data_IF_117057520948
#
_entry.id   IF_117057520948
#
_cell.length_a   1.000
_cell.length_b   1.000
_cell.length_c   1.000
_cell.angle_alpha   90.00
_cell.angle_beta   90.00
_cell.angle_gamma   90.00
#
_symmetry.space_group_name_H-M   'P 1'
#
loop_
_entity.id
_entity.type
_entity.pdbx_description
1 polymer ?
#
# COMPACT_ATOMS: atom_id res chain seq x y z
N UNK A 1 16.47 -7.79 13.44
CA UNK A 1 15.66 -9.23 13.12
C UNK A 1 16.37 -10.08 12.93
N UNK A 2 17.61 -9.98 11.50
CA UNK A 2 17.82 -11.27 11.39
C UNK A 2 18.66 -12.09 12.31
N UNK A 3 19.12 -11.48 13.35
CA UNK A 3 19.71 -12.58 14.35
C UNK A 3 18.88 -13.44 14.97
N UNK A 4 17.14 -12.80 14.77
CA UNK A 4 16.48 -13.64 15.77
C UNK A 4 16.30 -14.90 14.77
N UNK A 5 16.43 -14.31 13.47
CA UNK A 5 16.17 -16.23 12.44
C UNK A 5 17.42 -16.95 12.45
N UNK A 6 18.48 -16.54 12.47
CA UNK A 6 19.31 -17.49 13.22
C UNK A 6 19.42 -18.03 14.41
N UNK A 7 18.72 -17.46 15.46
CA UNK A 7 18.21 -18.68 16.88
C UNK A 7 17.08 -19.33 16.30
N UNK A 8 16.29 -18.85 15.55
CA UNK A 8 15.44 -20.09 15.37
C UNK A 8 15.65 -20.96 14.06
N UNK A 9 16.62 -20.62 13.43
CA UNK A 9 17.48 -22.27 12.78
C UNK A 9 18.04 -22.31 13.31
N UNK A 10 18.95 -22.30 14.24
CA UNK A 10 19.47 -23.23 14.90
C UNK A 10 18.67 -24.23 15.84
N UNK A 11 17.57 -23.54 16.45
CA UNK A 11 16.68 -23.91 17.37
C UNK A 11 16.19 -25.47 16.51
N UNK A 12 15.32 -25.04 15.44
CA UNK A 12 15.01 -26.25 14.29
C UNK A 12 16.09 -27.07 14.40
N UNK A 13 17.46 -27.32 13.63
CA UNK A 13 18.39 -28.00 13.37
C UNK A 13 18.67 -28.90 15.27
N UNK A 14 18.22 -28.41 16.02
CA UNK A 14 18.66 -29.08 17.47
C UNK A 14 16.69 -30.11 17.57
N UNK A 15 16.15 -29.92 16.61
CA UNK A 15 14.78 -30.29 17.38
C UNK A 15 14.56 -30.64 16.16
N UNK A 16 14.72 -32.03 15.38
CA UNK A 16 14.42 -32.27 14.24
C UNK A 16 12.60 -32.69 13.22
N UNK A 17 12.15 -32.95 14.53
CA UNK A 17 10.58 -33.03 14.61
C UNK A 17 9.59 -32.06 14.43
N UNK A 18 10.14 -31.06 14.58
CA UNK A 18 8.95 -29.56 14.64
C UNK A 18 9.59 -29.03 13.11
N UNK A 19 8.55 -28.21 12.66
CA UNK A 19 8.08 -27.51 11.87
C UNK A 19 7.98 -25.95 12.16
N UNK A 20 8.26 -24.87 11.28
CA UNK A 20 8.31 -23.82 11.36
C UNK A 20 7.03 -23.18 10.59
N UNK A 21 6.33 -22.51 10.96
CA UNK A 21 5.17 -22.15 9.54
C UNK A 21 5.60 -20.09 10.01
N UNK A 22 5.79 -19.93 8.97
CA UNK A 22 5.95 -18.76 8.20
C UNK A 22 5.07 -17.61 8.44
N UNK A 23 4.00 -16.92 9.24
CA UNK A 23 3.09 -16.18 8.89
C UNK A 23 3.23 -14.46 8.79
N UNK A 24 3.14 -14.39 7.53
CA UNK A 24 3.42 -13.10 6.74
C UNK A 24 2.02 -12.49 7.24
N UNK A 25 2.22 -11.06 7.76
CA UNK A 25 0.95 -10.15 8.25
C UNK A 25 0.93 -8.88 7.56
N UNK A 26 -0.50 -8.27 7.42
CA UNK A 26 -0.94 -7.32 6.70
C UNK A 26 -2.14 -6.86 7.71
N UNK A 27 -1.36 -5.13 7.64
CA UNK A 27 -2.13 -4.25 8.40
C UNK A 27 -3.02 -3.26 7.78
N UNK A 28 -3.67 -1.67 8.72
CA UNK A 28 -4.29 -0.44 7.46
C UNK A 28 -2.98 0.23 7.34
N UNK A 29 -1.53 0.32 7.72
CA UNK A 29 -0.66 0.63 6.92
C UNK A 29 -0.27 0.04 5.25
N UNK A 30 -0.21 -1.45 5.20
CA UNK A 30 -0.40 -1.57 3.68
C UNK A 30 -1.55 -1.64 3.05
N UNK A 31 -2.46 -1.53 3.64
CA UNK A 31 -4.00 -0.85 2.98
C UNK A 31 -3.71 0.78 2.32
N UNK A 32 -3.03 1.55 2.89
CA UNK A 32 -2.69 3.03 2.76
C UNK A 32 -1.84 3.20 1.49
N UNK A 33 -0.89 1.95 1.87
CA UNK A 33 0.18 2.02 0.84
C UNK A 33 -0.40 1.81 -0.12
N UNK A 34 -1.11 0.81 -0.43
CA UNK A 34 -2.03 -0.06 -1.68
C UNK A 34 -2.63 1.43 -2.80
N UNK A 35 -3.73 1.64 -1.39
CA UNK A 35 -4.82 2.99 -1.85
C UNK A 35 -3.66 4.06 -2.61
N UNK A 36 -2.47 4.34 -2.19
CA UNK A 36 -1.33 5.59 -2.30
C UNK A 36 -0.97 5.58 -4.10
N UNK A 37 -0.76 3.93 -3.55
CA UNK A 37 0.03 3.81 -4.81
C UNK A 37 -1.09 3.37 -6.02
N UNK A 38 -1.99 3.03 -5.88
CA UNK A 38 -3.34 2.71 -7.15
C UNK A 38 -3.73 4.37 -7.52
N UNK A 39 -4.22 5.54 -6.34
CA UNK A 39 -4.26 6.84 -6.94
C UNK A 39 -3.08 7.20 -7.73
N UNK A 40 -1.77 6.86 -7.19
CA UNK A 40 -0.53 7.71 -7.89
C UNK A 40 -0.33 6.79 -9.73
N UNK A 41 -0.72 5.48 -9.30
CA UNK A 41 -0.45 4.77 -11.16
C UNK A 41 -1.96 5.51 -11.74
N UNK A 42 -2.81 5.69 -11.12
CA UNK A 42 -4.22 6.30 -12.04
C UNK A 42 -3.53 7.42 -12.48
N UNK A 43 -2.65 8.60 -11.78
CA UNK A 43 -2.24 9.70 -11.57
C UNK A 43 -1.35 10.06 -12.79
N UNK A 44 -0.52 8.62 -13.05
CA UNK A 44 0.75 9.05 -13.84
C UNK A 44 0.19 8.02 -15.37
N UNK A 45 -1.04 7.40 -15.36
CA UNK A 45 -1.30 6.73 -16.34
C UNK A 45 -2.04 7.64 -17.13
N UNK A 46 -2.76 8.29 -16.32
CA UNK A 46 -3.54 10.26 -16.99
C UNK A 46 -2.03 11.00 -17.30
N UNK A 47 -1.12 11.14 -16.94
CA UNK A 47 0.21 11.73 -17.73
C UNK A 47 0.81 11.30 -18.49
N UNK A 48 0.18 10.19 -19.34
CA UNK A 48 0.74 9.58 -19.95
C UNK A 48 1.95 8.65 -19.90
N UNK A 49 2.42 9.10 -18.75
CA UNK A 49 3.07 7.63 -18.03
C UNK A 49 2.97 6.62 -17.49
N UNK A 50 2.11 5.44 -18.01
CA UNK A 50 1.68 4.18 -17.70
C UNK A 50 2.68 3.62 -16.85
N UNK A 51 2.67 3.16 -15.27
CA UNK A 51 3.67 2.04 -14.54
C UNK A 51 3.05 1.00 -14.87
N UNK A 52 4.30 0.41 -15.00
CA UNK A 52 4.42 -1.15 -15.31
C UNK A 52 3.80 -2.22 -13.98
N UNK A 53 3.35 -3.47 -14.80
CA UNK A 53 2.68 -3.86 -13.76
C UNK A 53 3.84 -4.59 -12.22
N UNK A 54 2.97 -4.24 -11.19
CA UNK A 54 4.60 -4.23 -9.97
C UNK A 54 5.61 -3.26 -9.60
N UNK A 55 5.10 -2.32 -10.93
CA UNK A 55 6.44 -0.92 -10.54
C UNK A 55 5.80 -0.37 -9.68
N UNK A 56 6.76 0.84 -9.21
CA UNK A 56 6.34 1.65 -8.23
C UNK A 56 6.10 3.20 -9.34
N UNK A 57 5.09 3.61 -8.63
CA UNK A 57 4.53 5.30 -9.31
C UNK A 57 5.72 6.43 -8.45
N UNK A 58 5.36 7.26 -9.38
CA UNK A 58 6.57 8.24 -9.20
C UNK A 58 5.44 8.98 -7.60
N UNK A 59 6.35 9.59 -7.10
CA UNK A 59 4.97 10.51 -6.17
C UNK A 59 3.99 11.74 -6.82
N UNK A 60 3.22 11.64 -6.22
CA UNK A 60 2.19 12.62 -6.57
C UNK A 60 2.23 14.17 -6.11
N UNK A 61 2.77 14.60 -7.45
CA UNK A 61 2.96 16.72 -6.71
C UNK A 61 1.64 17.39 -6.92
N UNK A 62 1.13 17.80 -5.92
CA UNK A 62 -0.32 18.40 -5.65
C UNK A 62 0.19 19.71 -6.45
N UNK A 63 1.64 20.26 -6.49
CA UNK A 63 1.47 21.41 -7.29
C UNK A 63 2.06 21.92 -8.40
N UNK A 64 1.98 20.69 -9.07
CA UNK A 64 2.06 20.68 -10.87
C UNK A 64 0.59 20.89 -11.37
N UNK A 65 0.57 21.70 -12.53
CA UNK A 65 -0.10 22.17 -13.13
C UNK A 65 -0.69 20.69 -13.75
N UNK A 66 -0.14 20.26 -14.30
CA UNK A 66 -0.82 18.64 -15.72
C UNK A 66 -1.04 17.35 -14.29
N UNK A 67 -0.51 17.64 -12.75
CA UNK A 67 -1.30 17.01 -12.05
C UNK A 67 -2.69 17.21 -11.44
N UNK A 68 -2.63 18.52 -11.03
CA UNK A 68 -3.78 18.84 -10.52
C UNK A 68 -5.37 18.87 -11.63
N UNK A 69 -4.70 18.77 -12.67
CA UNK A 69 -6.31 18.53 -13.45
C UNK A 69 -6.20 17.04 -13.92
N UNK A 70 -5.00 16.01 -13.52
CA UNK A 70 -5.13 15.06 -13.69
C UNK A 70 -6.13 14.18 -12.29
N UNK A 71 -5.64 15.10 -10.76
CA UNK A 71 -6.74 14.37 -9.90
C UNK A 71 -7.79 15.32 -10.08
N UNK A 72 -8.23 16.35 -11.04
CA UNK A 72 -9.56 16.38 -11.04
C UNK A 72 -10.29 15.96 -12.07
N UNK A 73 -9.52 15.32 -13.05
CA UNK A 73 -9.96 13.87 -13.70
C UNK A 73 -10.41 12.97 -13.33
N UNK A 74 -9.64 12.61 -12.70
CA UNK A 74 -9.82 11.12 -12.23
C UNK A 74 -11.11 11.60 -10.87
N UNK A 75 -11.09 12.15 -9.94
CA UNK A 75 -11.91 12.00 -9.41
C UNK A 75 -13.00 12.15 -9.52
N UNK A 76 -13.70 13.10 -11.37
CA UNK A 76 -14.61 13.05 -11.60
C UNK A 76 -15.16 12.02 -12.37
N UNK A 77 -13.93 11.05 -12.79
CA UNK A 77 -13.90 9.61 -13.24
C UNK A 77 -14.45 8.37 -12.50
N UNK A 78 -13.60 8.78 -11.01
CA UNK A 78 -14.21 7.21 -10.19
C UNK A 78 -15.58 7.85 -9.09
N UNK A 79 -16.03 9.27 -9.13
CA UNK A 79 -17.17 9.91 -8.82
C UNK A 79 -18.28 10.41 -9.70
N UNK A 80 -18.19 11.66 -9.82
CA UNK A 80 -18.93 12.71 -10.81
C UNK A 80 -18.21 13.88 -10.96
N UNK A 81 -19.00 14.79 -11.89
CA UNK A 81 -18.89 15.97 -11.63
C UNK A 81 -19.35 16.84 -10.52
N UNK A 82 -20.52 15.98 -10.15
CA UNK A 82 -21.57 16.89 -8.80
C UNK A 82 -21.03 16.60 -7.82
N UNK A 83 -20.06 14.94 -7.10
CA UNK A 83 -19.42 14.98 -5.95
C UNK A 83 -18.20 15.66 -6.32
N UNK A 84 -17.61 16.40 -6.97
CA UNK A 84 -16.28 17.21 -6.99
C UNK A 84 -16.75 18.71 -7.01
N UNK A 85 -17.99 18.95 -7.75
CA UNK A 85 -18.78 20.74 -7.04
C UNK A 85 -19.57 20.73 -5.18
N UNK A 86 -19.47 19.71 -4.95
CA UNK A 86 -20.15 19.08 -3.10
C UNK A 86 -19.28 19.23 -2.40
N UNK A 87 -17.37 18.23 -2.61
CA UNK A 87 -16.53 18.44 -2.25
C UNK A 87 -15.96 19.91 -2.10
N UNK A 88 -15.72 20.50 -2.92
CA UNK A 88 -15.32 22.06 -3.24
C UNK A 88 -16.72 22.63 -2.33
N UNK A 89 -17.48 22.91 -2.37
CA UNK A 89 -18.79 23.76 -1.45
C UNK A 89 -18.48 23.23 0.02
N UNK A 90 -18.29 21.74 0.26
CA UNK A 90 -17.84 21.37 1.40
C UNK A 90 -16.32 21.71 2.39
N UNK A 91 -15.51 22.07 1.03
CA UNK A 91 -13.89 22.79 2.00
C UNK A 91 -14.18 24.04 1.75
N UNK A 92 -15.19 25.01 1.17
CA UNK A 92 -15.20 25.80 1.07
C UNK A 92 -15.70 26.58 2.12
N UNK A 93 -16.87 26.11 2.57
CA UNK A 93 -17.57 25.90 4.11
C UNK A 93 -16.46 26.08 5.35
N UNK A 94 -15.83 24.98 5.18
CA UNK A 94 -15.04 24.52 6.07
C UNK A 94 -14.38 25.36 6.63
N UNK A 95 -13.30 25.55 5.51
CA UNK A 95 -11.96 26.91 5.60
C UNK A 95 -11.91 28.21 5.60
N UNK A 96 -14.00 28.56 5.08
CA UNK A 96 -14.15 30.04 5.18
C UNK A 96 -13.09 30.67 4.10
N UNK A 97 -12.97 30.07 2.91
CA UNK A 97 -12.34 30.71 2.06
C UNK A 97 -12.53 30.24 0.54
N UNK A 98 -12.94 30.79 -0.81
CA UNK A 98 -13.21 29.92 -2.00
C UNK A 98 -11.85 29.20 -2.35
N UNK A 99 -12.77 28.50 -2.92
CA UNK A 99 -11.38 27.28 -3.84
C UNK A 99 -10.94 27.48 -5.11
N UNK A 100 -9.51 27.99 -5.04
CA UNK A 100 -9.17 28.25 -6.49
C UNK A 100 -8.91 27.11 -6.87
N UNK A 101 -9.69 26.85 -7.89
CA UNK A 101 -9.58 25.10 -8.89
C UNK A 101 -8.12 26.01 -10.38
N UNK A 102 -7.96 24.60 -10.69
CA UNK A 102 -6.98 25.00 -11.86
C UNK A 102 -7.41 25.75 -13.39
N UNK A 103 -7.30 26.67 -13.91
CA UNK A 103 -8.21 26.80 -14.86
C UNK A 103 -7.37 26.22 -16.34
N UNK A 104 -8.45 25.77 -17.28
CA UNK A 104 -8.07 25.33 -18.06
C UNK A 104 -7.17 26.04 -19.35
N UNK A 105 -6.72 27.05 -19.17
CA UNK A 105 -6.30 27.84 -20.07
C UNK A 105 -5.19 27.56 -19.81
N UNK A 106 -4.87 28.31 -18.64
CA UNK A 106 -3.63 28.75 -17.43
C UNK A 106 -2.77 27.47 -17.51
N UNK A 107 -3.45 25.91 -17.07
CA UNK A 107 -2.89 24.87 -16.88
C UNK A 107 -2.57 24.07 -18.17
N UNK A 108 -2.82 24.57 -19.57
CA UNK A 108 -2.13 24.06 -20.85
C UNK A 108 -0.73 25.33 -20.57
N UNK A 109 -0.79 25.85 -20.56
CA UNK A 109 0.67 27.15 -20.29
C UNK A 109 1.07 26.74 -19.11
N UNK A 110 0.84 25.11 -18.51
CA UNK A 110 2.18 24.78 -17.12
C UNK A 110 1.40 26.00 -15.98
N UNK A 111 0.28 26.49 -15.70
CA UNK A 111 0.58 27.42 -14.56
C UNK A 111 -0.22 26.85 -13.72
N UNK A 112 -0.11 26.72 -12.47
CA UNK A 112 -0.73 25.49 -11.49
C UNK A 112 -1.75 26.72 -10.87
N UNK A 113 -2.97 26.21 -9.89
CA UNK A 113 -3.78 27.03 -9.31
C UNK A 113 -3.15 27.12 -8.14
N UNK A 114 -2.64 28.19 -7.43
CA UNK A 114 -1.98 28.57 -5.85
C UNK A 114 -2.65 28.16 -5.37
N UNK A 115 -4.19 27.23 -4.74
CA UNK A 115 -4.16 26.44 -3.86
C UNK A 115 -3.94 24.95 -3.81
N UNK A 116 -2.98 24.81 -3.61
CA UNK A 116 -2.56 23.63 -3.56
C UNK A 116 -2.91 22.85 -2.32
N UNK A 117 -3.38 23.43 -0.99
CA UNK A 117 -4.28 22.67 -0.02
C UNK A 117 -5.18 22.47 -0.61
N UNK A 118 -6.11 22.98 -1.87
CA UNK A 118 -7.51 21.99 -2.23
C UNK A 118 -6.59 21.25 -2.54
N UNK A 119 -5.72 20.67 -3.40
CA UNK A 119 -5.28 19.51 -4.34
C UNK A 119 -4.71 18.47 -3.38
N UNK A 120 -4.04 18.59 -2.36
CA UNK A 120 -3.86 18.15 -0.82
C UNK A 120 -5.00 17.39 -0.71
N UNK A 121 -6.21 17.99 -0.29
CA UNK A 121 -7.50 17.53 0.24
C UNK A 121 -8.05 16.96 -0.45
N UNK A 122 -7.88 17.13 -2.42
CA UNK A 122 -8.52 16.07 -3.20
C UNK A 122 -7.64 14.97 -3.20
N UNK A 123 -6.27 14.62 -3.31
CA UNK A 123 -5.53 13.75 -3.49
C UNK A 123 -5.56 12.76 -2.10
N UNK A 124 -5.97 13.46 -0.96
CA UNK A 124 -5.88 12.88 0.33
C UNK A 124 -7.54 12.25 0.17
N UNK A 125 -8.60 12.63 -0.55
CA UNK A 125 -9.88 12.47 -0.57
C UNK A 125 -9.39 10.95 -1.49
N UNK A 126 -9.04 10.96 -2.98
CA UNK A 126 -9.14 10.03 -3.60
C UNK A 126 -8.31 8.83 -2.89
N UNK A 127 -7.81 9.01 -2.09
CA UNK A 127 -6.97 8.13 -1.55
C UNK A 127 -7.64 7.09 -0.77
N UNK A 128 -8.19 8.39 0.49
CA UNK A 128 -9.28 7.46 1.55
C UNK A 128 -10.12 6.80 1.07
N UNK A 129 -10.88 7.00 0.02
CA UNK A 129 -12.07 5.99 -0.84
C UNK A 129 -11.03 4.84 -2.17
N UNK A 130 -10.11 5.14 -2.10
CA UNK A 130 -9.60 4.00 -2.83
C UNK A 130 -10.35 2.71 -2.27
N UNK A 131 -10.66 1.22 -3.00
CA UNK A 131 -10.77 0.50 -2.90
C UNK A 131 -9.76 -0.20 -2.44
N UNK A 132 -9.14 -0.95 -1.77
CA UNK A 132 -8.13 -1.83 -1.56
C UNK A 132 -8.49 -3.79 -1.42
N UNK A 133 -8.71 -4.93 -2.74
CA UNK A 133 -9.33 -6.09 -2.22
C UNK A 133 -8.19 -6.10 -1.03
N UNK A 134 -9.70 -7.35 0.02
CA UNK A 134 -8.66 -8.18 0.52
C UNK A 134 -6.92 -8.71 0.12
N UNK A 135 -7.67 -9.72 -0.76
CA UNK A 135 -7.10 -10.40 -2.00
C UNK A 135 -5.58 -9.71 -2.23
N UNK A 136 -5.61 -8.44 -2.13
CA UNK A 136 -4.41 -7.45 -2.51
C UNK A 136 -3.32 -7.61 -1.25
N UNK A 137 -3.99 -7.50 0.10
CA UNK A 137 -3.13 -7.55 1.32
C UNK A 137 -3.14 -8.89 1.80
N UNK A 138 -3.74 -9.74 1.24
CA UNK A 138 -3.44 -11.36 1.08
C UNK A 138 -2.13 -11.70 0.59
N UNK A 139 -1.80 -11.13 -0.76
CA UNK A 139 -0.55 -10.68 -1.41
C UNK A 139 0.52 -11.20 -0.57
N UNK A 140 0.32 -9.26 -0.22
CA UNK A 140 1.42 -8.63 0.46
C UNK A 140 1.86 -9.44 1.23
N UNK A 141 1.08 -9.85 2.23
CA UNK A 141 1.52 -11.00 3.84
C UNK A 141 2.29 -12.22 3.22
N UNK A 142 1.58 -12.75 2.00
CA UNK A 142 2.55 -14.07 1.15
C UNK A 142 3.49 -13.81 1.24
N UNK A 143 3.86 -12.40 0.10
CA UNK A 143 5.30 -12.39 -0.05
C UNK A 143 6.07 -11.81 0.95
N UNK A 144 5.67 -11.40 1.90
CA UNK A 144 6.60 -11.08 3.24
C UNK A 144 6.85 -12.66 3.78
N UNK A 145 5.91 -13.55 3.68
CA UNK A 145 6.33 -14.80 4.22
C UNK A 145 6.72 -15.62 3.47
N UNK A 146 7.01 -15.36 2.21
CA UNK A 146 8.21 -16.36 1.54
C UNK A 146 9.38 -15.69 1.76
N UNK A 147 9.38 -14.48 1.44
CA UNK A 147 10.99 -13.43 1.63
C UNK A 147 11.40 -14.14 2.61
N UNK A 148 11.05 -14.29 3.94
CA UNK A 148 11.47 -15.28 5.36
C UNK A 148 12.44 -16.13 5.17
N UNK A 149 10.76 -17.25 4.21
CA UNK A 149 10.75 -18.71 4.18
C UNK A 149 12.30 -18.87 3.22
N UNK A 150 12.09 -18.19 2.47
CA UNK A 150 13.42 -18.19 1.44
C UNK A 150 14.21 -17.59 2.31
N UNK A 151 14.61 -17.33 2.63
CA UNK A 151 16.01 -16.73 3.73
C UNK A 151 16.48 -17.81 4.34
N UNK A 152 15.30 -18.25 5.42
CA UNK A 152 15.36 -19.85 5.75
C UNK A 152 16.36 -20.87 5.29
N UNK A 153 15.81 -20.75 4.33
CA UNK A 153 16.02 -22.11 3.41
C UNK A 153 17.26 -21.70 2.60
N UNK A 154 17.56 -20.46 1.54
CA UNK A 154 18.58 -20.21 0.70
C UNK A 154 19.56 -19.63 1.56
N UNK A 155 19.97 -18.68 2.85
CA UNK A 155 20.65 -18.75 3.58
C UNK A 155 20.74 -19.08 4.63
N UNK A 156 19.97 -19.52 5.62
CA UNK A 156 20.46 -20.35 7.00
C UNK A 156 20.13 -22.11 6.69
N UNK A 157 20.26 -22.57 5.50
CA UNK A 157 20.25 -23.51 4.92
C UNK A 157 19.24 -24.56 6.09
N UNK A 158 18.00 -24.36 6.40
CA UNK A 158 16.74 -24.89 6.83
C UNK A 158 15.68 -25.75 5.87
N UNK A 159 15.85 -27.03 6.29
CA UNK A 159 15.27 -27.62 5.23
C UNK A 159 13.72 -27.52 4.46
N UNK A 160 13.49 -27.32 3.27
CA UNK A 160 12.45 -26.62 2.91
C UNK A 160 11.12 -27.43 3.21
N UNK A 161 11.36 -28.58 3.24
CA UNK A 161 10.23 -29.12 3.50
C UNK A 161 9.77 -28.93 5.53
N UNK A 162 9.99 -28.15 6.12
CA UNK A 162 10.38 -28.00 7.50
C UNK A 162 10.35 -26.55 7.44
N UNK A 163 9.48 -26.24 6.20
CA UNK A 163 9.35 -24.35 6.49
C UNK A 163 7.67 -24.52 5.21
N UNK A 164 6.79 -24.30 6.12
CA UNK A 164 5.16 -23.54 5.79
C UNK A 164 5.18 -21.98 5.46
N UNK A 165 4.29 -21.58 4.37
CA UNK A 165 4.27 -20.42 4.79
C UNK A 165 2.66 -19.81 4.47
N UNK A 166 2.05 -18.79 5.64
CA UNK A 166 0.62 -18.56 5.37
C UNK A 166 0.50 -17.39 5.67
N UNK A 167 -0.16 -16.45 4.93
CA UNK A 167 -0.92 -15.36 5.26
C UNK A 167 -1.90 -15.45 6.34
N UNK A 168 -1.69 -13.98 6.85
CA UNK A 168 -2.66 -13.54 8.49
C UNK A 168 -2.86 -12.18 8.29
N UNK A 169 -4.05 -11.54 8.80
CA UNK A 169 -4.18 -10.29 9.44
C UNK A 169 -3.80 -10.05 10.11
N UNK A 170 -2.75 -8.60 10.48
CA UNK A 170 -2.49 -7.97 11.92
C UNK A 170 -3.46 -7.87 12.97
N UNK A 171 -3.55 -8.13 13.92
CA UNK A 171 -3.46 -7.68 15.11
C UNK A 171 -3.07 -6.43 15.45
N UNK A 172 -3.16 -5.37 15.42
CA UNK A 172 -2.93 -4.46 15.20
C UNK A 172 -2.01 -4.09 17.05
N UNK A 173 -0.94 -4.27 17.77
CA UNK A 173 -0.69 -3.92 18.76
C UNK A 173 0.69 -4.37 19.30
N UNK A 174 1.99 -4.11 19.72
CA UNK A 174 3.03 -4.89 19.51
C UNK A 174 3.75 -5.41 18.85
N UNK A 175 5.31 -4.78 19.06
CA UNK A 175 6.18 -5.73 17.79
C UNK A 175 6.04 -7.03 17.88
N UNK A 176 5.62 -7.49 16.87
CA UNK A 176 5.31 -8.43 16.38
C UNK A 176 6.01 -9.80 16.92
N UNK A 177 5.97 -10.27 17.93
CA UNK A 177 6.02 -11.74 18.10
C UNK A 177 5.45 -12.64 16.98
N UNK A 178 6.63 -13.02 16.65
CA UNK A 178 6.85 -14.08 15.20
C UNK A 178 5.26 -15.07 15.79
N UNK A 179 4.25 -15.16 15.63
CA UNK A 179 3.14 -16.35 16.28
C UNK A 179 3.83 -17.65 15.38
N UNK A 180 4.78 -18.38 16.52
CA UNK A 180 5.54 -19.45 15.65
C UNK A 180 4.47 -20.69 16.48
N UNK A 181 3.16 -20.68 15.33
CA UNK A 181 2.73 -22.06 15.82
C UNK A 181 3.30 -22.92 15.79
N UNK A 182 3.80 -24.29 16.46
CA UNK A 182 4.45 -25.38 16.21
C UNK A 182 3.69 -26.31 16.32
N UNK A 183 2.96 -26.92 15.03
CA UNK A 183 2.52 -28.14 15.35
C UNK A 183 3.52 -29.42 15.27
N UNK A 184 3.52 -30.44 16.28
CA UNK A 184 3.83 -31.77 16.32
C UNK A 184 3.56 -32.57 15.13
N UNK A 185 4.36 -33.14 14.08
CA UNK A 185 4.10 -33.78 13.01
C UNK A 185 3.40 -35.40 13.78
N UNK A 186 2.30 -36.11 14.17
CA UNK A 186 1.93 -37.08 14.20
C UNK A 186 2.68 -37.99 13.47
N UNK A 187 3.67 -39.13 13.85
CA UNK A 187 4.07 -39.64 13.05
C UNK A 187 3.22 -41.33 13.08
N UNK A 188 3.35 -41.84 11.96
CA UNK A 188 2.21 -42.94 11.41
C UNK A 188 3.26 -44.35 10.99
#
# INVERSE_FOLDING_TARGET
EREKLKKVAAALVKRPQLKLIVAGQYGEADRAALRQRDVAAAVASALGRPVAPGGLPDPVNPADAKTQRALEALFVERNSAQALAQFVAELEKTRGKPVQRVDPLLAFLGRPSADVPFYEALLKRLTDSAQVPDEALQKVAQARARAVADHLVKTLSVPAARIESKATAGTGGEQAKLALDVTRSAAK
#
